data_IF_053734866904
#
_entry.id   IF_053734866904
#
_cell.length_a   1.000
_cell.length_b   1.000
_cell.length_c   1.000
_cell.angle_alpha   90.00
_cell.angle_beta   90.00
_cell.angle_gamma   90.00
#
_symmetry.space_group_name_H-M   'P 1'
#
loop_
_entity.id
_entity.type
_entity.pdbx_description
1 polymer ?
#
# COMPACT_ATOMS: atom_id res chain seq x y z
N UNK A 1 -11.57 12.51 -1.29
CA UNK A 1 -10.12 13.00 -1.53
C UNK A 1 -10.49 14.50 -1.64
N UNK A 2 -9.75 15.25 -1.15
CA UNK A 2 -9.93 16.96 -1.15
C UNK A 2 -8.72 17.35 -1.36
N UNK A 3 -8.95 18.54 -2.22
CA UNK A 3 -8.02 19.09 -3.01
C UNK A 3 -7.42 20.91 -1.96
N UNK A 4 -6.64 21.24 -1.23
CA UNK A 4 -6.78 21.83 -1.12
C UNK A 4 -5.91 23.13 -1.80
N UNK A 5 -6.11 24.83 -1.71
CA UNK A 5 -5.04 25.66 -2.54
C UNK A 5 -4.51 26.59 -2.01
N UNK A 6 -4.30 26.61 -0.52
CA UNK A 6 -3.65 27.53 0.45
C UNK A 6 -2.10 26.57 1.13
N UNK A 7 -2.51 25.57 0.16
CA UNK A 7 -0.86 24.68 0.40
C UNK A 7 -0.74 24.63 2.02
N UNK A 8 0.50 24.35 2.52
CA UNK A 8 0.62 23.98 3.92
C UNK A 8 0.13 24.95 4.89
N UNK A 9 -0.81 26.11 4.75
CA UNK A 9 -1.28 26.69 5.76
C UNK A 9 -1.93 26.37 7.03
N UNK A 10 -1.81 26.75 8.35
CA UNK A 10 -2.21 26.22 9.44
C UNK A 10 -3.92 25.82 9.23
N UNK A 11 -4.89 26.42 8.40
CA UNK A 11 -5.90 26.09 8.27
C UNK A 11 -6.11 25.05 7.48
N UNK A 12 -5.27 24.36 6.48
CA UNK A 12 -5.08 23.68 5.87
C UNK A 12 -4.85 22.36 6.82
N UNK A 13 -4.01 22.45 7.42
CA UNK A 13 -3.21 21.00 8.29
C UNK A 13 -4.63 20.69 9.23
N UNK A 14 -4.86 22.05 9.95
CA UNK A 14 -6.24 21.44 10.68
C UNK A 14 -7.33 21.27 10.22
N UNK A 15 -7.50 21.51 8.65
CA UNK A 15 -9.02 20.68 8.30
C UNK A 15 -8.28 19.30 7.99
N UNK A 16 -7.25 18.86 7.37
CA UNK A 16 -6.83 17.70 6.94
C UNK A 16 -6.95 16.71 8.65
N UNK A 17 -6.58 17.49 10.03
CA UNK A 17 -6.38 16.33 10.93
C UNK A 17 -7.57 16.07 11.58
N UNK A 18 -8.61 17.14 11.26
CA UNK A 18 -9.97 17.10 11.80
C UNK A 18 -10.53 16.38 10.47
N UNK A 19 -10.42 15.90 9.46
CA UNK A 19 -10.73 14.70 8.54
C UNK A 19 -9.89 13.72 9.18
N UNK A 20 -8.91 13.18 9.84
CA UNK A 20 -8.08 12.04 10.12
C UNK A 20 -8.96 12.00 11.53
N UNK A 21 -9.25 12.70 12.31
CA UNK A 21 -10.38 12.38 13.90
C UNK A 21 -11.63 12.07 13.16
N UNK A 22 -12.04 12.53 11.89
CA UNK A 22 -13.49 12.12 11.44
C UNK A 22 -13.75 10.82 11.45
N UNK A 23 -12.58 10.29 10.30
CA UNK A 23 -12.11 8.73 9.94
C UNK A 23 -11.49 7.90 11.45
N UNK A 24 -10.88 7.95 12.02
CA UNK A 24 -10.48 7.51 12.85
C UNK A 24 -9.10 6.90 12.26
N UNK A 25 -8.39 7.75 11.63
CA UNK A 25 -6.99 7.67 10.99
C UNK A 25 -6.11 7.62 11.99
N UNK A 26 -5.44 6.37 12.11
CA UNK A 26 -4.16 6.46 12.96
C UNK A 26 -2.66 6.63 12.49
N UNK A 27 -2.75 6.92 11.06
CA UNK A 27 -1.30 6.63 10.50
C UNK A 27 -1.48 7.99 8.85
N UNK A 28 -0.80 8.45 8.75
CA UNK A 28 -0.49 10.00 8.00
C UNK A 28 0.54 9.50 6.82
N UNK A 29 0.74 9.48 5.80
CA UNK A 29 1.34 8.51 4.98
C UNK A 29 1.93 9.96 4.28
N UNK A 30 2.94 10.52 3.90
CA UNK A 30 3.38 11.96 3.45
C UNK A 30 4.33 11.81 2.50
N UNK A 31 4.15 12.66 1.27
CA UNK A 31 5.39 12.18 0.38
C UNK A 31 6.60 13.33 0.46
N UNK A 32 7.68 13.06 0.55
CA UNK A 32 8.50 13.89 1.17
C UNK A 32 9.41 14.51 -0.27
N UNK A 33 8.73 14.44 -1.06
CA UNK A 33 9.65 14.75 -2.46
C UNK A 33 10.28 16.09 -2.50
N UNK A 34 9.57 17.28 -1.96
CA UNK A 34 10.04 18.57 -1.46
C UNK A 34 9.59 18.43 -0.07
N UNK A 35 10.72 19.74 0.22
CA UNK A 35 10.81 20.53 1.69
C UNK A 35 11.40 19.18 3.05
N UNK A 36 12.08 18.24 2.54
CA UNK A 36 13.10 17.69 3.33
C UNK A 36 12.80 17.35 4.90
N UNK A 37 10.96 17.09 5.16
CA UNK A 37 10.61 17.23 6.54
C UNK A 37 9.92 18.05 6.64
N UNK A 38 9.85 19.32 6.33
CA UNK A 38 8.99 20.57 6.49
C UNK A 38 7.89 20.31 6.99
N UNK A 39 7.02 19.61 5.96
CA UNK A 39 5.66 18.71 6.17
C UNK A 39 5.36 18.31 7.65
N UNK A 40 5.82 17.56 7.43
CA UNK A 40 6.02 16.38 8.79
C UNK A 40 6.30 16.70 9.75
N UNK A 41 6.92 18.02 10.46
CA UNK A 41 7.52 18.78 11.15
C UNK A 41 5.89 19.55 11.83
N UNK A 42 5.61 19.91 11.02
CA UNK A 42 4.38 20.85 10.90
C UNK A 42 3.35 20.23 11.43
N UNK A 43 2.94 18.74 10.67
CA UNK A 43 2.28 18.07 11.12
C UNK A 43 1.98 17.45 12.76
N UNK A 44 3.53 17.18 13.06
CA UNK A 44 3.39 16.60 14.42
C UNK A 44 3.43 18.02 15.51
N UNK A 45 3.51 19.56 15.03
CA UNK A 45 3.46 20.70 15.66
C UNK A 45 1.63 20.66 16.27
N UNK A 46 1.09 20.30 15.05
CA UNK A 46 -0.42 20.84 15.16
C UNK A 46 -0.83 19.64 15.85
N UNK A 47 0.01 17.90 15.93
CA UNK A 47 -0.91 17.06 16.69
C UNK A 47 -0.13 16.79 17.99
N UNK A 48 0.33 17.72 17.85
CA UNK A 48 0.60 17.53 19.78
C UNK A 48 -0.65 19.10 20.24
N UNK A 49 -1.00 19.88 19.83
CA UNK A 49 -1.90 21.04 19.83
C UNK A 49 -3.11 20.25 20.07
N UNK A 50 -3.52 19.47 18.92
CA UNK A 50 -4.57 18.98 19.27
C UNK A 50 -4.73 17.21 19.88
N UNK A 51 -4.08 16.95 20.52
CA UNK A 51 -3.71 15.94 21.11
C UNK A 51 -4.06 14.62 20.77
N UNK A 52 -3.59 14.41 19.28
CA UNK A 52 -4.48 13.45 18.33
C UNK A 52 -3.05 12.65 18.52
N UNK A 53 -3.23 11.22 18.64
CA UNK A 53 -2.04 10.68 18.54
C UNK A 53 -2.18 9.54 17.12
N UNK A 54 -1.55 9.97 16.06
CA UNK A 54 -1.55 9.95 14.66
C UNK A 54 -0.61 9.63 14.15
N UNK A 55 0.45 8.64 13.64
CA UNK A 55 1.77 8.24 13.36
C UNK A 55 1.68 8.90 12.06
N UNK A 56 3.18 9.56 11.61
CA UNK A 56 3.69 10.75 10.59
C UNK A 56 4.69 9.43 9.99
N UNK A 57 4.12 9.25 8.86
CA UNK A 57 5.64 8.28 8.37
C UNK A 57 5.84 9.25 6.68
N UNK A 58 6.95 9.10 6.63
CA UNK A 58 7.67 9.64 4.94
C UNK A 58 7.84 9.04 4.12
N UNK A 59 7.39 9.08 3.16
CA UNK A 59 7.39 8.24 2.07
C UNK A 59 8.48 9.14 0.91
N UNK A 60 9.23 8.43 0.58
CA UNK A 60 9.88 9.16 -0.73
C UNK A 60 9.73 8.23 -2.19
N UNK A 61 9.44 9.00 -3.05
CA UNK A 61 9.15 8.35 -4.68
C UNK A 61 10.09 8.53 -5.65
N UNK A 62 10.60 7.26 -5.72
CA UNK A 62 12.10 7.62 -6.73
C UNK A 62 11.83 7.03 -8.02
N UNK A 63 10.20 6.62 -8.71
CA UNK A 63 9.87 6.77 -10.12
C UNK A 63 9.36 7.80 -10.74
N UNK A 64 9.04 7.49 -11.72
CA UNK A 64 8.70 8.30 -12.64
C UNK A 64 6.90 8.24 -12.45
N UNK A 65 6.34 9.18 -12.12
CA UNK A 65 4.81 9.62 -11.74
C UNK A 65 3.92 8.63 -12.53
N UNK A 66 3.33 8.48 -13.50
CA UNK A 66 3.26 8.05 -14.10
C UNK A 66 3.51 6.20 -14.54
N UNK A 67 4.52 5.95 -14.33
CA UNK A 67 4.55 4.59 -14.56
C UNK A 67 4.23 4.20 -13.09
N UNK A 68 4.59 4.78 -11.38
CA UNK A 68 4.15 4.75 -10.42
C UNK A 68 2.64 4.50 -10.04
N UNK A 69 1.56 4.95 -10.28
CA UNK A 69 0.49 4.90 -10.70
C UNK A 69 -0.37 4.20 -11.73
N UNK A 70 0.58 3.65 -12.44
CA UNK A 70 -0.37 2.51 -13.34
C UNK A 70 0.12 1.30 -12.91
N UNK A 71 1.95 1.33 -12.59
CA UNK A 71 2.32 0.04 -11.63
C UNK A 71 1.67 -0.37 -10.74
N UNK A 72 1.26 0.53 -9.70
CA UNK A 72 0.33 0.42 -8.17
C UNK A 72 -1.30 0.37 -8.66
N UNK A 73 -2.06 0.62 -9.91
CA UNK A 73 -3.76 0.49 -10.37
C UNK A 73 -3.93 -0.23 -10.56
N UNK A 74 -3.35 -0.96 -11.81
CA UNK A 74 -3.44 -1.47 -13.44
C UNK A 74 -3.63 -3.50 -12.79
N UNK A 75 -2.77 -3.38 -11.33
CA UNK A 75 -2.67 -5.12 -11.03
C UNK A 75 -4.21 -4.93 -10.52
N UNK A 76 -4.53 -3.92 -9.43
CA UNK A 76 -5.56 -4.05 -8.38
C UNK A 76 -7.14 -4.09 -9.08
N UNK A 77 -7.14 -2.90 -10.46
CA UNK A 77 -8.20 -2.63 -11.12
C UNK A 77 -8.72 -4.33 -11.58
N UNK A 78 -7.12 -4.76 -12.17
CA UNK A 78 -7.66 -5.98 -13.17
C UNK A 78 -7.90 -7.35 -12.45
N UNK A 79 -7.31 -7.26 -11.18
CA UNK A 79 -7.91 -8.09 -9.88
C UNK A 79 -9.67 -8.10 -9.38
N UNK A 80 -10.42 -7.00 -9.77
CA UNK A 80 -10.90 -5.99 -9.35
C UNK A 80 -11.71 -6.14 -7.75
N UNK A 81 -10.09 -5.58 -7.22
CA UNK A 81 -10.26 -5.43 -5.87
C UNK A 81 -10.33 -4.47 -5.23
N UNK A 82 -10.15 -3.14 -6.56
CA UNK A 82 -10.55 -1.60 -5.77
C UNK A 82 -12.03 -1.70 -6.15
N UNK A 83 -12.66 -1.63 -4.72
CA UNK A 83 -14.31 -1.33 -4.85
C UNK A 83 -14.40 -0.21 -3.82
N UNK A 84 -15.02 0.70 -4.73
CA UNK A 84 -15.25 2.08 -5.04
C UNK A 84 -16.55 2.47 -4.11
N UNK A 85 -17.38 3.33 -3.08
CA UNK A 85 -17.90 3.74 -2.68
C UNK A 85 -18.84 4.42 -3.61
N UNK A 86 -20.28 4.68 -4.30
CA UNK A 86 -20.85 5.38 -4.69
C UNK A 86 -20.68 6.90 -4.71
N UNK A 87 -21.30 6.97 -2.74
CA UNK A 87 -21.11 8.26 -2.70
C UNK A 87 -19.34 9.09 -3.08
N UNK A 88 -18.36 8.21 -3.60
CA UNK A 88 -17.14 8.84 -4.11
C UNK A 88 -17.43 9.52 -5.10
N UNK A 89 -17.78 8.77 -5.84
CA UNK A 89 -18.40 9.37 -7.40
C UNK A 89 -19.38 10.37 -7.46
N UNK A 90 -20.01 10.51 -6.61
CA UNK A 90 -20.79 11.92 -6.61
C UNK A 90 -19.91 12.75 -5.77
N UNK A 91 -19.26 12.79 -4.85
CA UNK A 91 -18.42 13.77 -4.47
C UNK A 91 -17.18 13.89 -4.93
N UNK A 92 -16.63 12.78 -5.96
CA UNK A 92 -15.73 13.70 -6.98
C UNK A 92 -16.27 14.85 -7.47
N UNK A 93 -17.57 14.69 -8.30
CA UNK A 93 -18.04 16.02 -8.99
C UNK A 93 -18.29 16.89 -8.32
N UNK A 94 -19.32 16.81 -7.33
CA UNK A 94 -19.47 18.02 -6.32
C UNK A 94 -18.91 19.02 -5.78
N UNK A 95 -16.81 18.24 -5.71
CA UNK A 95 -16.18 19.00 -5.14
C UNK A 95 -15.21 20.03 -6.33
N UNK A 96 -15.48 19.87 -7.09
CA UNK A 96 -14.95 20.64 -8.02
C UNK A 96 -16.14 21.84 -8.66
N UNK A 97 -17.19 21.99 -8.33
CA UNK A 97 -18.16 22.61 -8.64
C UNK A 97 -17.82 23.92 -9.20
N UNK A 98 -16.64 24.61 -7.89
CA UNK A 98 -15.81 26.00 -8.00
C UNK A 98 -14.99 25.76 -8.91
N UNK A 99 -14.44 25.01 -9.82
CA UNK A 99 -13.73 25.13 -10.81
C UNK A 99 -14.45 25.70 -12.13
N UNK A 100 -13.88 26.67 -13.23
CA UNK A 100 -14.47 26.73 -14.18
C UNK A 100 -14.90 25.40 -15.01
N UNK A 101 -16.46 25.93 -16.00
CA UNK A 101 -16.86 24.72 -16.28
C UNK A 101 -15.60 23.54 -17.54
N UNK A 102 -15.25 24.54 -17.84
CA UNK A 102 -14.04 23.71 -19.13
C UNK A 102 -12.98 23.12 -18.59
N UNK A 103 -12.62 23.39 -17.14
CA UNK A 103 -11.20 22.68 -16.57
C UNK A 103 -11.81 21.48 -15.17
N UNK A 104 -13.00 21.94 -15.23
CA UNK A 104 -13.68 20.80 -14.10
C UNK A 104 -13.21 19.28 -13.89
N UNK A 105 -13.47 18.24 -15.27
CA UNK A 105 -13.27 17.33 -15.52
C UNK A 105 -11.91 17.00 -15.35
N UNK A 106 -10.82 17.69 -15.55
CA UNK A 106 -9.04 17.87 -15.74
C UNK A 106 -9.11 17.51 -13.40
N UNK A 107 -9.79 17.98 -12.76
CA UNK A 107 -9.65 17.75 -11.33
C UNK A 107 -10.34 16.58 -11.10
N UNK A 108 -11.34 16.18 -11.75
CA UNK A 108 -11.93 14.50 -11.47
C UNK A 108 -11.11 13.31 -11.19
N UNK A 109 -11.43 12.68 -10.62
CA UNK A 109 -10.55 11.44 -9.95
C UNK A 109 -10.69 10.47 -11.42
N UNK A 110 -12.05 9.98 -11.45
CA UNK A 110 -12.42 9.22 -12.53
C UNK A 110 -12.16 9.51 -13.87
N UNK A 111 -11.94 10.83 -14.22
CA UNK A 111 -11.50 11.59 -15.38
C UNK A 111 -9.95 11.03 -15.46
N UNK A 112 -9.44 11.25 -14.44
CA UNK A 112 -7.94 11.25 -14.16
C UNK A 112 -7.35 9.70 -14.75
N UNK A 113 -8.29 8.68 -14.00
CA UNK A 113 -8.40 7.43 -14.18
C UNK A 113 -8.38 6.97 -15.48
N UNK A 114 -9.56 7.63 -16.52
CA UNK A 114 -9.57 7.00 -17.94
C UNK A 114 -8.76 7.55 -18.76
N UNK A 115 -7.88 8.38 -18.50
CA UNK A 115 -7.02 9.23 -19.10
C UNK A 115 -5.30 8.86 -18.83
N UNK A 116 -5.24 8.20 -17.91
CA UNK A 116 -3.84 7.75 -17.83
C UNK A 116 -3.90 6.89 -18.14
N UNK A 117 -1.93 7.34 -19.21
CA UNK A 117 -1.14 6.19 -19.82
C UNK A 117 -0.13 6.75 -19.65
N UNK A 118 1.22 5.58 -19.89
CA UNK A 118 2.49 5.43 -19.67
C UNK A 118 3.34 6.50 -19.93
N UNK A 119 2.57 7.81 -21.18
CA UNK A 119 3.02 8.84 -21.87
C UNK A 119 3.28 9.95 -21.14
N UNK A 120 4.52 10.61 -20.74
CA UNK A 120 4.73 11.88 -19.57
C UNK A 120 3.68 13.02 -20.02
N UNK A 121 2.85 13.23 -18.87
CA UNK A 121 2.33 14.27 -19.22
C UNK A 121 0.59 13.80 -19.65
N UNK A 122 0.51 12.64 -19.45
CA UNK A 122 -0.99 12.09 -20.19
C UNK A 122 -2.22 12.61 -19.78
N UNK A 123 -2.28 13.15 -18.20
CA UNK A 123 -3.09 14.03 -17.43
C UNK A 123 -2.42 15.03 -16.87
N UNK A 124 -3.12 16.48 -17.13
CA UNK A 124 -2.17 17.73 -16.92
C UNK A 124 -2.71 17.73 -15.01
N UNK A 125 -3.22 17.26 -14.76
CA UNK A 125 -3.70 17.20 -13.28
C UNK A 125 -4.11 15.91 -12.85
N UNK A 126 -2.63 15.43 -11.60
CA UNK A 126 -2.82 13.88 -11.74
C UNK A 126 -3.16 13.51 -10.29
N UNK A 127 -3.31 14.99 -9.36
CA UNK A 127 -2.69 14.52 -8.16
C UNK A 127 -3.71 13.54 -7.01
N UNK A 128 -4.79 13.42 -7.63
CA UNK A 128 -5.93 12.90 -7.03
C UNK A 128 -5.54 11.69 -6.79
N UNK A 129 -5.57 11.10 -8.38
CA UNK A 129 -5.21 9.59 -8.68
C UNK A 129 -3.61 9.23 -8.16
N UNK A 130 -2.64 10.18 -8.18
CA UNK A 130 -1.35 9.95 -7.43
C UNK A 130 -1.20 9.16 -6.26
N UNK A 131 -2.87 10.41 -5.43
CA UNK A 131 -2.62 9.86 -3.75
C UNK A 131 -3.63 8.95 -3.90
N UNK A 132 -4.48 8.22 -4.73
CA UNK A 132 -4.95 6.72 -4.94
C UNK A 132 -4.08 6.01 -4.77
N UNK A 133 -3.22 5.67 -6.13
CA UNK A 133 -1.86 5.18 -6.18
C UNK A 133 -1.34 4.84 -4.82
N UNK A 134 -1.04 5.59 -4.35
CA UNK A 134 0.27 5.96 -3.18
C UNK A 134 -0.62 5.11 -2.28
N UNK A 135 -2.16 5.35 -1.86
CA UNK A 135 -2.59 4.65 -0.67
C UNK A 135 -2.89 2.93 -1.25
N UNK A 136 -3.42 2.91 -2.36
CA UNK A 136 -3.18 1.53 -2.43
C UNK A 136 -2.16 0.59 -2.48
N UNK A 137 -0.70 1.46 -3.12
CA UNK A 137 0.55 0.75 -3.08
C UNK A 137 1.04 0.55 -1.77
N UNK A 138 0.74 1.33 -1.08
CA UNK A 138 0.67 1.71 0.97
C UNK A 138 0.50 0.15 1.66
N UNK A 139 -1.05 -0.04 1.23
CA UNK A 139 -1.84 -0.90 1.52
C UNK A 139 -1.48 -2.45 0.68
N UNK A 140 -1.02 -2.60 -0.24
CA UNK A 140 -0.78 -3.98 -0.56
C UNK A 140 0.84 -4.05 -0.41
N UNK A 141 1.87 -3.29 -0.37
CA UNK A 141 2.81 -3.73 0.67
C UNK A 141 2.75 -4.22 1.79
N UNK A 142 1.83 -3.76 3.08
CA UNK A 142 1.69 -3.65 4.47
C UNK A 142 0.76 -4.87 4.46
N UNK A 143 0.05 -5.74 3.18
CA UNK A 143 -0.75 -7.14 3.01
C UNK A 143 0.09 -8.11 2.56
N UNK A 144 1.26 -7.57 1.65
CA UNK A 144 2.10 -8.75 1.46
C UNK A 144 3.31 -9.03 2.45
N UNK A 145 3.48 -7.51 3.17
CA UNK A 145 4.48 -8.38 4.69
C UNK A 145 3.64 -9.08 5.54
N UNK A 146 2.05 -8.84 5.88
CA UNK A 146 1.52 -9.28 6.84
C UNK A 146 1.47 -10.93 6.31
N UNK A 147 1.46 -11.24 4.84
CA UNK A 147 1.45 -12.44 4.53
C UNK A 147 2.53 -13.43 4.74
N UNK A 148 3.40 -12.70 3.86
CA UNK A 148 4.82 -13.86 4.05
C UNK A 148 5.19 -13.82 5.85
N UNK A 149 4.86 -13.09 7.20
CA UNK A 149 4.94 -13.19 8.30
C UNK A 149 4.49 -14.30 8.70
N UNK A 150 2.53 -14.21 8.16
CA UNK A 150 1.72 -15.34 8.73
C UNK A 150 2.39 -16.94 8.42
N UNK A 151 2.95 -16.91 7.04
CA UNK A 151 3.74 -18.04 6.17
C UNK A 151 4.79 -18.44 6.89
N UNK A 152 5.71 -17.21 7.46
CA UNK A 152 7.17 -17.70 8.46
C UNK A 152 6.25 -18.54 9.73
N UNK A 153 5.16 -18.11 10.47
CA UNK A 153 4.88 -18.34 11.73
C UNK A 153 4.12 -20.05 11.40
N UNK A 154 3.60 -20.08 10.97
CA UNK A 154 2.74 -21.25 10.24
C UNK A 154 4.17 -22.44 9.97
N UNK A 155 5.42 -22.02 9.31
CA UNK A 155 6.24 -22.84 8.96
C UNK A 155 7.42 -23.07 10.43
N UNK A 156 7.18 -22.30 11.26
CA UNK A 156 7.59 -22.00 12.79
C UNK A 156 6.95 -23.34 14.01
N UNK A 157 5.65 -22.84 13.49
CA UNK A 157 4.57 -23.70 14.27
C UNK A 157 4.73 -25.28 13.97
N UNK A 158 4.95 -25.45 12.69
CA UNK A 158 4.51 -26.84 11.97
C UNK A 158 6.13 -27.07 12.37
N UNK A 159 7.27 -26.63 12.63
CA UNK A 159 8.38 -27.35 13.09
C UNK A 159 8.66 -27.21 14.48
N UNK A 160 7.70 -26.39 15.03
CA UNK A 160 7.62 -27.09 16.83
C UNK A 160 6.88 -28.61 16.82
N UNK A 161 5.51 -28.74 16.01
CA UNK A 161 4.97 -29.50 16.25
C UNK A 161 5.59 -30.77 15.99
N UNK A 162 6.65 -30.80 14.68
CA UNK A 162 7.54 -31.87 14.58
C UNK A 162 8.39 -32.00 16.07
N UNK A 163 9.25 -31.29 16.33
CA UNK A 163 9.84 -31.53 17.16
C UNK A 163 9.59 -32.01 18.66
N UNK A 164 8.07 -31.86 19.16
CA UNK A 164 7.39 -32.02 20.02
C UNK A 164 6.67 -33.58 19.81
N UNK A 165 6.53 -33.69 18.66
CA UNK A 165 6.25 -35.20 18.22
C UNK A 165 7.01 -35.90 18.68
N UNK A 166 8.45 -35.56 18.21
CA UNK A 166 9.68 -36.58 18.44
C UNK A 166 10.40 -36.59 19.24
N UNK A 167 9.93 -35.65 20.63
CA UNK A 167 10.33 -36.07 22.14
C UNK A 167 9.39 -37.35 22.50
N UNK A 168 8.32 -37.79 22.36
CA UNK A 168 7.16 -38.67 22.60
C UNK A 168 7.69 -39.77 22.28
N UNK A 169 8.37 -39.65 21.14
CA UNK A 169 9.30 -41.51 20.39
C UNK A 169 10.51 -41.56 20.32
N UNK A 170 11.03 -42.57 21.45
CA UNK A 170 12.32 -42.46 21.62
C UNK A 170 13.42 -43.58 20.22
N UNK A 171 12.40 -44.27 19.57
CA UNK A 171 12.62 -45.21 18.66
C UNK A 171 12.59 -44.15 17.34
N UNK A 172 12.25 -43.09 17.25
CA UNK A 172 12.27 -42.33 15.64
C UNK A 172 13.83 -41.40 16.15
N UNK A 173 13.98 -41.29 17.21
CA UNK A 173 15.39 -40.64 16.91
C UNK A 173 16.58 -41.68 17.02
N UNK A 174 16.56 -42.41 16.39
CA UNK A 174 17.50 -43.33 16.03
C UNK A 174 17.21 -43.27 14.80
N UNK A 175 16.26 -43.58 13.98
CA UNK A 175 15.91 -43.24 12.31
C UNK A 175 16.76 -42.00 11.59
N UNK A 176 16.25 -40.85 12.69
CA UNK A 176 16.78 -39.51 12.00
C UNK A 176 18.14 -39.00 12.14
N UNK A 177 18.94 -40.34 12.60
CA UNK A 177 20.40 -40.03 12.78
C UNK A 177 20.92 -40.34 11.12
N UNK A 178 20.11 -41.01 10.91
CA UNK A 178 20.44 -41.54 9.19
C UNK A 178 19.57 -40.57 7.58
N UNK A 179 18.78 -39.55 8.48
CA UNK A 179 17.91 -38.80 7.11
C UNK A 179 18.84 -36.95 8.05
N UNK A 180 19.88 -37.27 7.65
CA UNK A 180 20.29 -35.61 7.79
C UNK A 180 19.66 -34.31 7.05
N UNK A 181 18.84 -34.98 5.97
CA UNK A 181 18.07 -34.26 5.15
C UNK A 181 17.74 -32.88 5.64
N UNK A 182 18.13 -31.66 4.93
CA UNK A 182 17.57 -30.30 5.38
C UNK A 182 16.19 -30.11 4.19
N UNK A 183 15.55 -29.52 4.79
CA UNK A 183 14.66 -28.60 4.21
C UNK A 183 14.16 -28.97 2.91
N UNK A 184 15.37 -28.16 2.31
CA UNK A 184 15.48 -28.29 0.95
C UNK A 184 15.06 -30.21 0.01
N UNK A 185 16.03 -30.90 1.01
CA UNK A 185 16.17 -32.06 0.27
C UNK A 185 15.03 -32.87 0.44
N UNK A 186 13.84 -32.59 1.20
CA UNK A 186 12.59 -33.54 2.05
C UNK A 186 11.61 -32.79 1.18
N UNK A 187 11.80 -31.25 0.66
CA UNK A 187 10.75 -30.92 -0.40
C UNK A 187 11.37 -31.37 -2.21
N UNK A 188 12.45 -31.73 -2.46
CA UNK A 188 13.03 -32.63 -3.29
C UNK A 188 12.56 -33.40 -2.95
N UNK A 189 12.56 -34.62 -2.32
CA UNK A 189 12.05 -35.72 -2.00
C UNK A 189 10.28 -36.10 -2.20
N UNK A 190 9.56 -35.18 -1.60
CA UNK A 190 8.09 -34.83 -1.88
C UNK A 190 7.79 -34.96 -3.30
N UNK A 191 8.63 -34.36 -4.36
CA UNK A 191 8.18 -34.53 -5.62
C UNK A 191 7.66 -32.69 -6.03
N UNK A 192 7.98 -32.29 -4.89
CA UNK A 192 7.49 -30.27 -4.89
C UNK A 192 8.63 -29.76 -4.99
N UNK A 193 8.68 -29.56 -6.61
CA UNK A 193 9.94 -28.93 -7.76
C UNK A 193 8.73 -27.56 -6.99
N UNK A 194 10.54 -26.88 -6.50
CA UNK A 194 9.99 -25.46 -6.60
C UNK A 194 10.48 -24.97 -8.67
N UNK A 195 9.23 -24.75 -9.27
CA UNK A 195 9.54 -24.59 -10.33
C UNK A 195 10.15 -23.17 -10.58
N UNK A 196 11.44 -23.10 -10.75
CA UNK A 196 11.73 -22.07 -11.66
C UNK A 196 10.84 -22.20 -13.38
N UNK A 197 10.01 -21.96 -13.14
CA UNK A 197 9.60 -21.63 -14.59
C UNK A 197 9.67 -20.19 -15.07
N UNK A 198 10.56 -20.31 -15.60
CA UNK A 198 10.68 -18.87 -16.90
C UNK A 198 9.39 -19.23 -17.01
N UNK A 199 8.64 -17.62 -17.17
CA UNK A 199 7.12 -17.92 -18.53
C UNK A 199 8.05 -17.69 -19.77
N UNK A 200 8.06 -18.83 -20.42
CA UNK A 200 7.76 -18.23 -21.94
C UNK A 200 6.41 -17.63 -22.38
N UNK A 201 6.55 -16.12 -23.04
CA UNK A 201 5.85 -15.18 -23.65
C UNK A 201 5.57 -15.81 -25.01
N UNK A 202 4.47 -16.84 -25.42
CA UNK A 202 4.25 -16.51 -26.99
C UNK A 202 3.17 -15.21 -27.02
#
# INVERSE_FOLDING_TARGET
MRAYRDGYSDKTLLDILRGCKKYGVTSLVIETNFGDGIVSELFKKHLQQTKQNIFVEEIRANVRKEDRIIDSLEPVLNQHRLIVNRTVIDWDYSSNKDCAPESRLLYMLFYQMSRMCREKGAVKHDDRLDCLAQGVKYYTDALAISAYEQVKLREREEFQDILDTRKDDPQSAANHMVLGMNLAQRRAARGINSGKGTPTWI
#
